data_IF_256011617840
#
_entry.id   IF_256011617840
#
_cell.length_a   1.000
_cell.length_b   1.000
_cell.length_c   1.000
_cell.angle_alpha   90.00
_cell.angle_beta   90.00
_cell.angle_gamma   90.00
#
_symmetry.space_group_name_H-M   'P 1'
#
loop_
_entity.id
_entity.type
_entity.pdbx_description
1 polymer ?
#
# COMPACT_ATOMS: atom_id res chain seq x y z
N UNK A 1 -14.28 -7.83 -19.59
CA UNK A 1 -12.55 -7.40 -19.30
C UNK A 1 -13.43 -6.45 -17.75
N UNK A 2 -12.84 -5.98 -16.76
CA UNK A 2 -12.85 -5.27 -15.75
C UNK A 2 -11.69 -5.53 -14.77
N UNK A 3 -11.87 -3.93 -14.24
CA UNK A 3 -10.35 -3.48 -13.06
C UNK A 3 -10.35 -4.45 -12.28
N UNK A 4 -9.17 -5.24 -11.61
CA UNK A 4 -8.67 -5.91 -10.77
C UNK A 4 -7.16 -5.42 -9.86
N UNK A 5 -7.51 -5.11 -8.71
CA UNK A 5 -6.57 -4.68 -7.92
C UNK A 5 -5.15 -5.55 -7.94
N UNK A 6 -4.26 -5.35 -8.46
CA UNK A 6 -3.00 -6.74 -8.55
C UNK A 6 -2.17 -6.19 -6.99
N UNK A 7 -2.30 -5.48 -6.53
CA UNK A 7 -1.83 -4.77 -5.31
C UNK A 7 -2.90 -3.55 -4.79
N UNK A 8 -2.85 -3.75 -3.67
CA UNK A 8 -3.58 -2.81 -2.52
C UNK A 8 -3.49 -3.02 -1.51
N UNK A 9 -3.08 -1.73 -0.65
CA UNK A 9 -2.44 -1.30 0.82
C UNK A 9 -3.62 -0.57 1.10
N UNK A 10 -3.85 -0.49 2.87
CA UNK A 10 -4.28 1.18 2.93
C UNK A 10 -3.29 1.64 3.71
N UNK A 11 -3.46 3.40 3.47
CA UNK A 11 -2.28 4.56 3.84
C UNK A 11 -2.25 4.27 5.44
N UNK A 12 -1.01 4.82 6.18
CA UNK A 12 -1.43 4.58 7.09
C UNK A 12 -1.02 6.32 7.48
N UNK A 13 -2.13 6.22 8.84
CA UNK A 13 -2.00 7.52 9.24
C UNK A 13 -0.72 8.12 10.55
N UNK A 14 0.48 8.61 9.92
CA UNK A 14 1.22 8.86 10.92
C UNK A 14 1.40 10.21 11.75
N UNK A 15 0.38 10.81 11.19
CA UNK A 15 0.11 11.86 11.77
C UNK A 15 1.35 13.15 12.25
N UNK A 16 2.08 13.08 12.01
CA UNK A 16 3.52 13.45 11.63
C UNK A 16 4.39 13.71 9.72
N UNK A 17 5.50 14.19 10.04
CA UNK A 17 5.97 13.94 8.79
C UNK A 17 7.30 12.40 9.61
N UNK A 18 6.61 11.35 8.13
CA UNK A 18 7.80 10.28 8.46
C UNK A 18 9.03 10.28 7.77
N UNK A 19 9.23 11.81 7.03
CA UNK A 19 10.62 12.09 6.55
C UNK A 19 10.85 13.21 5.56
N UNK A 20 11.31 14.08 4.94
CA UNK A 20 11.77 15.35 3.89
C UNK A 20 11.88 14.51 2.68
N UNK A 21 11.42 14.54 1.67
CA UNK A 21 12.36 13.73 0.58
C UNK A 21 12.45 14.85 -0.66
N UNK A 22 13.33 14.57 -1.58
CA UNK A 22 13.43 15.54 -2.62
C UNK A 22 14.86 15.04 -2.94
N UNK A 23 14.31 15.86 -5.01
CA UNK A 23 15.62 15.20 -5.70
C UNK A 23 15.88 13.71 -5.67
N UNK A 24 15.11 12.83 -5.66
CA UNK A 24 14.92 11.69 -4.97
C UNK A 24 13.75 10.55 -5.87
N UNK A 25 14.29 9.25 -6.08
CA UNK A 25 13.35 8.59 -7.01
C UNK A 25 13.12 6.96 -6.09
N UNK A 26 11.73 6.89 -6.35
CA UNK A 26 11.34 6.07 -5.74
C UNK A 26 11.16 5.08 -6.59
N UNK A 27 11.62 3.51 -6.46
CA UNK A 27 11.72 2.54 -7.23
C UNK A 27 10.69 1.12 -6.58
N UNK A 28 9.41 0.63 -6.86
CA UNK A 28 8.77 0.06 -6.05
C UNK A 28 8.70 -1.31 -7.25
N UNK A 29 8.67 -2.48 -7.02
CA UNK A 29 8.78 -3.62 -7.67
C UNK A 29 7.74 -4.15 -7.31
N UNK A 30 6.51 -4.57 -7.94
CA UNK A 30 5.24 -5.63 -8.17
C UNK A 30 5.51 -6.76 -8.32
N UNK A 31 4.69 -8.19 -7.40
CA UNK A 31 4.65 -9.45 -8.15
C UNK A 31 2.97 -9.04 -9.03
N UNK A 32 2.55 -9.42 -9.87
CA UNK A 32 1.58 -9.51 -11.11
C UNK A 32 1.47 -11.10 -11.00
N UNK A 33 0.17 -11.44 -10.40
CA UNK A 33 -0.28 -12.99 -10.82
C UNK A 33 -1.27 -12.69 -12.09
N UNK A 34 -1.41 -11.64 -12.67
CA UNK A 34 -2.82 -11.45 -13.76
C UNK A 34 -2.36 -10.75 -15.05
N UNK A 35 -3.15 -11.46 -16.22
CA UNK A 35 -2.85 -10.84 -17.65
C UNK A 35 -3.51 -9.49 -17.49
N UNK A 36 -3.26 -8.40 -17.60
CA UNK A 36 -3.76 -7.54 -18.10
C UNK A 36 -3.60 -6.39 -19.60
N UNK A 37 -4.06 -6.04 -20.12
CA UNK A 37 -4.22 -4.77 -21.10
C UNK A 37 -3.88 -3.42 -20.89
N UNK A 38 -4.61 -2.94 -20.16
CA UNK A 38 -4.36 -1.39 -19.05
C UNK A 38 -3.76 -1.33 -17.94
N UNK A 39 -3.24 -0.47 -17.30
CA UNK A 39 -2.87 -0.35 -16.14
C UNK A 39 -3.27 1.16 -15.37
N UNK A 40 -4.02 1.23 -14.28
CA UNK A 40 -4.04 2.59 -13.34
C UNK A 40 -3.48 2.47 -12.73
N UNK A 41 -3.14 3.73 -11.53
CA UNK A 41 -2.97 3.83 -10.24
C UNK A 41 -3.52 4.65 -9.33
N UNK A 42 -3.78 4.02 -8.30
CA UNK A 42 -4.41 4.87 -7.16
C UNK A 42 -3.42 5.60 -6.31
N UNK A 43 -3.62 7.25 -6.69
CA UNK A 43 -2.87 7.88 -6.05
C UNK A 43 -3.45 8.58 -4.62
N UNK A 44 -2.58 8.52 -2.98
CA UNK A 44 -2.99 8.56 -1.61
C UNK A 44 -2.03 9.75 -0.98
N UNK A 45 -2.92 10.81 -1.00
CA UNK A 45 -2.19 11.45 0.08
C UNK A 45 -3.48 11.47 1.32
N UNK A 46 -4.17 10.62 1.61
CA UNK A 46 -5.42 10.45 2.80
C UNK A 46 -5.36 11.00 3.85
N UNK A 47 -4.16 10.82 4.44
CA UNK A 47 -3.92 11.67 5.61
C UNK A 47 -2.55 13.03 5.72
N UNK A 48 -2.24 13.09 4.79
CA UNK A 48 -1.28 14.21 4.22
C UNK A 48 -1.95 15.48 4.53
N UNK A 49 -1.08 16.26 5.11
CA UNK A 49 -1.25 17.73 5.71
C UNK A 49 -1.33 19.03 4.64
N UNK A 50 -0.42 18.74 4.24
CA UNK A 50 0.67 19.28 2.89
C UNK A 50 0.66 18.04 1.51
N UNK A 51 0.52 19.30 0.27
CA UNK A 51 0.13 18.55 -0.67
C UNK A 51 1.26 17.61 -1.32
N UNK A 52 1.36 16.67 -1.65
CA UNK A 52 2.82 15.54 -1.92
C UNK A 52 2.44 15.58 -3.33
N UNK A 53 3.46 16.36 -4.48
CA UNK A 53 3.73 16.54 -5.79
C UNK A 53 4.64 15.57 -6.08
N UNK A 54 4.24 14.72 -7.13
CA UNK A 54 5.27 13.50 -8.14
C UNK A 54 6.09 14.56 -9.10
N UNK A 55 6.87 14.51 -9.66
CA UNK A 55 7.24 15.46 -10.92
C UNK A 55 7.17 14.61 -12.17
N UNK A 56 7.39 12.85 -12.01
CA UNK A 56 7.21 12.21 -12.98
C UNK A 56 6.65 10.51 -12.14
N UNK A 57 5.78 10.06 -12.79
CA UNK A 57 5.99 8.98 -12.47
C UNK A 57 6.37 7.59 -14.00
N UNK A 58 6.51 6.51 -13.71
CA UNK A 58 6.73 5.60 -15.01
C UNK A 58 6.36 3.87 -13.99
N UNK A 59 5.68 3.54 -15.03
CA UNK A 59 5.62 2.23 -15.10
C UNK A 59 6.24 1.35 -16.42
N UNK A 60 6.92 0.51 -15.94
CA UNK A 60 7.68 -0.64 -16.86
C UNK A 60 7.68 -1.99 -16.44
N UNK A 61 8.17 -2.84 -17.04
CA UNK A 61 8.64 -4.60 -16.87
C UNK A 61 10.22 -4.47 -16.39
N UNK A 62 10.24 -5.68 -16.24
CA UNK A 62 11.72 -6.05 -15.92
C UNK A 62 12.01 -6.91 -17.03
N UNK A 63 13.30 -6.98 -18.22
CA UNK A 63 14.10 -7.91 -18.88
C UNK A 63 14.34 -8.93 -17.68
N UNK A 64 13.85 -10.14 -18.51
CA UNK A 64 14.46 -11.08 -17.48
C UNK A 64 15.77 -11.75 -18.01
N UNK A 65 16.60 -11.11 -19.06
CA UNK A 65 17.97 -11.73 -19.12
C UNK A 65 18.90 -10.84 -19.04
N UNK A 66 18.90 -9.09 -18.38
CA UNK A 66 19.89 -8.58 -18.42
C UNK A 66 19.12 -7.39 -16.47
N UNK A 67 18.10 -7.69 -16.51
CA UNK A 67 17.64 -6.83 -15.37
C UNK A 67 16.76 -5.43 -15.70
N UNK A 68 17.13 -4.54 -17.05
CA UNK A 68 16.58 -3.30 -17.27
C UNK A 68 14.92 -3.26 -17.47
N UNK A 69 14.67 -2.07 -16.99
CA UNK A 69 13.27 -1.69 -17.19
C UNK A 69 12.93 -1.28 -18.61
N UNK A 70 12.03 -2.17 -19.12
CA UNK A 70 11.66 -2.33 -20.55
C UNK A 70 10.16 -1.89 -20.92
N UNK A 71 9.28 -1.17 -21.58
CA UNK A 71 8.03 -1.10 -22.31
C UNK A 71 7.38 -0.31 -21.42
N UNK A 72 8.61 0.97 -21.22
CA UNK A 72 8.22 2.12 -20.11
C UNK A 72 7.43 3.05 -20.78
N UNK A 73 5.88 3.30 -19.72
CA UNK A 73 5.28 4.30 -20.19
C UNK A 73 4.75 5.02 -18.65
N UNK A 74 4.88 6.57 -19.54
CA UNK A 74 4.49 7.40 -18.46
C UNK A 74 3.20 7.40 -17.63
N UNK A 75 2.90 7.64 -16.39
CA UNK A 75 1.53 7.43 -15.74
C UNK A 75 1.32 9.35 -15.60
N UNK A 76 0.04 9.23 -16.26
CA UNK A 76 -0.64 10.85 -15.95
C UNK A 76 -1.39 11.06 -15.24
N UNK A 77 -1.96 12.16 -15.18
CA UNK A 77 -3.16 12.55 -14.82
C UNK A 77 -3.41 13.30 -15.18
N UNK A 78 -5.00 13.77 -15.75
CA UNK A 78 -5.77 14.50 -17.01
C UNK A 78 -4.82 15.14 -17.78
N UNK A 79 -3.88 14.19 -18.70
CA UNK A 79 -3.23 14.07 -19.49
C UNK A 79 -1.59 14.87 -19.26
N UNK A 80 -1.40 15.00 -17.64
CA UNK A 80 -0.12 15.82 -17.14
C UNK A 80 0.80 14.42 -16.27
N UNK A 81 1.85 14.93 -16.38
CA UNK A 81 2.88 14.32 -16.06
C UNK A 81 3.23 14.36 -14.60
N UNK A 82 3.03 15.27 -14.22
CA UNK A 82 3.66 15.97 -12.83
C UNK A 82 2.12 15.98 -12.20
N UNK A 83 2.23 15.34 -11.05
CA UNK A 83 1.12 14.65 -10.29
C UNK A 83 1.00 15.29 -8.84
N UNK A 84 0.07 16.25 -8.41
CA UNK A 84 0.16 17.04 -7.02
C UNK A 84 -1.51 16.42 -6.41
N UNK A 85 -1.02 15.81 -5.35
CA UNK A 85 -1.81 15.30 -4.86
C UNK A 85 -1.69 16.13 -3.23
N UNK A 86 -3.26 16.41 -3.30
CA UNK A 86 -3.72 17.27 -2.20
C UNK A 86 -3.85 16.58 -0.64
N UNK A 87 -3.94 17.76 0.22
CA UNK A 87 -4.04 16.91 1.61
C UNK A 87 -5.31 16.22 1.47
N UNK A 88 -5.58 14.66 2.08
CA UNK A 88 -6.52 14.32 2.18
C UNK A 88 -7.61 13.49 1.21
N UNK A 89 -6.79 14.15 -0.57
CA UNK A 89 -6.61 13.45 -1.62
C UNK A 89 -6.48 11.77 -2.43
N UNK A 90 -7.56 11.37 -2.61
CA UNK A 90 -7.16 10.09 -3.40
C UNK A 90 -7.79 10.16 -4.73
N UNK A 91 -7.85 9.67 -5.99
CA UNK A 91 -7.84 9.50 -6.95
C UNK A 91 -7.23 8.40 -8.14
N UNK A 92 -7.28 8.38 -8.97
CA UNK A 92 -6.72 7.43 -9.62
C UNK A 92 -6.08 7.93 -11.17
N UNK A 93 -4.89 7.73 -11.54
CA UNK A 93 -4.34 7.99 -13.06
C UNK A 93 -5.05 7.66 -13.61
N UNK A 94 -4.46 8.44 -15.09
CA UNK A 94 -5.44 8.21 -15.96
C UNK A 94 -5.31 6.60 -16.80
N UNK A 95 -6.23 6.23 -17.43
CA UNK A 95 -5.92 4.64 -17.77
C UNK A 95 -4.57 4.97 -19.23
N UNK A 96 -3.50 3.64 -18.79
CA UNK A 96 -2.72 3.44 -19.91
C UNK A 96 -2.97 2.31 -20.56
N UNK A 97 -3.03 1.97 -21.70
CA UNK A 97 -2.93 1.17 -22.91
C UNK A 97 -1.16 0.39 -22.18
N UNK A 98 -0.90 -0.80 -21.58
CA UNK A 98 0.03 -1.08 -21.19
C UNK A 98 -0.20 -2.82 -21.14
N UNK A 99 -0.08 -3.74 -21.71
CA UNK A 99 -0.27 -5.18 -21.32
C UNK A 99 0.93 -5.93 -20.49
N UNK A 100 0.68 -6.39 -19.62
CA UNK A 100 1.81 -7.21 -18.56
C UNK A 100 0.75 -8.84 -18.65
N UNK A 101 1.16 -9.71 -18.11
CA UNK A 101 1.34 -11.15 -18.19
C UNK A 101 1.19 -11.47 -17.03
N UNK A 102 0.93 -12.44 -16.65
CA UNK A 102 0.61 -13.19 -14.80
C UNK A 102 2.28 -13.62 -15.28
N UNK A 103 3.01 -13.38 -13.80
CA UNK A 103 3.72 -13.82 -13.56
C UNK A 103 5.45 -12.43 -14.13
N UNK A 104 5.03 -11.47 -15.06
CA UNK A 104 5.55 -11.08 -15.35
C UNK A 104 5.87 -9.39 -14.03
N UNK A 105 6.79 -9.31 -13.27
CA UNK A 105 6.89 -8.11 -11.99
C UNK A 105 7.00 -6.63 -12.86
N UNK A 106 5.79 -5.83 -12.16
CA UNK A 106 5.81 -4.67 -12.40
C UNK A 106 6.31 -3.92 -12.11
N UNK A 107 7.25 -2.82 -12.31
CA UNK A 107 8.40 -1.72 -11.57
C UNK A 107 7.19 -0.58 -11.98
N UNK A 108 7.32 0.34 -10.70
CA UNK A 108 6.94 1.52 -10.86
C UNK A 108 7.93 2.55 -10.24
N UNK A 109 8.41 3.87 -10.97
CA UNK A 109 9.11 4.69 -10.62
C UNK A 109 8.50 6.32 -10.43
N UNK A 110 8.76 6.73 -9.46
CA UNK A 110 8.22 8.15 -8.72
C UNK A 110 9.64 9.00 -8.55
N UNK A 111 9.42 9.92 -9.50
CA UNK A 111 10.36 11.23 -9.37
C UNK A 111 9.90 11.80 -8.61
N UNK A 112 10.15 12.76 -6.84
CA UNK A 112 10.23 13.40 -6.36
C UNK A 112 11.41 14.87 -6.19
N UNK A 113 11.02 16.32 -6.98
CA UNK A 113 12.26 17.07 -7.51
C UNK A 113 12.34 17.60 -6.53
N UNK A 114 10.71 18.42 -6.41
CA UNK A 114 10.79 19.68 -5.08
C UNK A 114 11.50 18.45 -3.75
N UNK A 115 11.46 19.38 -2.44
CA UNK A 115 11.82 19.04 -0.93
C UNK A 115 10.57 19.02 -0.70
N UNK A 116 9.50 18.32 -0.31
CA UNK A 116 8.37 18.13 0.50
C UNK A 116 8.84 17.08 1.69
N UNK A 117 7.64 17.37 2.64
CA UNK A 117 7.71 16.31 3.79
C UNK A 117 6.62 15.05 3.13
N UNK A 118 6.96 13.61 3.90
CA UNK A 118 5.71 12.97 3.63
C UNK A 118 5.23 12.57 5.36
N UNK A 119 3.74 12.09 4.99
CA UNK A 119 3.09 12.27 5.93
C UNK A 119 2.00 11.29 6.03
N UNK A 120 1.95 10.89 4.78
CA UNK A 120 1.15 9.95 4.36
C UNK A 120 1.76 8.50 3.65
N UNK A 121 1.73 7.23 3.81
CA UNK A 121 2.39 6.26 3.00
C UNK A 121 1.42 5.19 3.29
N UNK A 122 2.10 4.09 2.15
CA UNK A 122 1.46 2.44 2.91
C UNK A 122 3.00 1.84 3.12
N UNK A 123 2.45 1.24 4.58
CA UNK A 123 4.43 0.44 4.77
C UNK A 123 3.74 -1.09 4.97
N UNK A 124 4.57 -2.21 4.60
CA UNK A 124 4.49 -3.10 4.73
C UNK A 124 5.80 -3.13 5.31
N UNK A 125 5.99 -5.14 6.11
CA UNK A 125 7.52 -5.52 6.08
C UNK A 125 7.80 -6.65 5.96
N UNK A 126 6.94 -7.55 4.82
CA UNK A 126 7.36 -8.12 4.03
C UNK A 126 8.02 -7.72 2.67
N UNK A 127 8.81 -8.33 1.79
CA UNK A 127 8.69 -7.61 0.82
C UNK A 127 9.05 -8.54 -0.31
N UNK A 128 8.62 -9.39 0.14
CA UNK A 128 8.27 -10.37 -0.98
C UNK A 128 7.61 -10.45 -2.31
N UNK A 129 6.23 -9.72 -2.49
CA UNK A 129 5.74 -9.46 -3.42
C UNK A 129 5.52 -7.43 -3.53
N UNK A 130 6.36 -7.22 -2.99
CA UNK A 130 6.25 -5.83 -2.92
C UNK A 130 7.91 -5.03 -2.30
N UNK A 131 8.56 -4.64 -3.26
CA UNK A 131 9.54 -4.16 -2.73
C UNK A 131 10.39 -2.79 -3.18
N UNK A 132 9.98 -1.86 -2.31
CA UNK A 132 11.16 0.07 -2.47
C UNK A 132 12.31 -0.08 -1.90
N UNK A 133 12.74 0.64 -3.12
CA UNK A 133 14.11 1.17 -3.21
C UNK A 133 14.13 2.48 -3.49
N UNK A 134 15.04 3.60 -2.92
CA UNK A 134 15.37 5.08 -2.90
C UNK A 134 16.88 4.77 -3.63
N UNK A 135 16.39 5.96 -4.54
CA UNK A 135 17.80 6.80 -5.10
C UNK A 135 17.72 8.68 -4.63
N UNK A 136 18.98 8.53 -3.53
CA UNK A 136 19.19 9.97 -3.84
C UNK A 136 19.90 11.02 -4.58
N UNK A 137 19.33 12.17 -4.67
CA UNK A 137 20.40 13.59 -5.61
C UNK A 137 20.21 12.72 -7.13
N UNK A 138 18.93 12.15 -7.68
CA UNK A 138 19.23 11.92 -9.10
C UNK A 138 17.18 11.65 -9.77
N UNK A 139 17.29 12.11 -10.58
CA UNK A 139 16.18 11.42 -11.53
C UNK A 139 16.61 10.19 -11.87
N UNK A 140 16.48 9.19 -11.04
CA UNK A 140 16.63 7.93 -11.16
C UNK A 140 15.57 6.57 -11.98
N UNK A 141 14.94 7.38 -13.06
CA UNK A 141 13.91 7.05 -13.95
C UNK A 141 14.17 5.99 -14.77
N UNK A 142 13.87 4.29 -14.85
CA UNK A 142 14.32 3.67 -15.67
C UNK A 142 16.01 3.65 -16.20
N UNK A 143 16.75 3.84 -15.10
CA UNK A 143 17.85 4.26 -15.58
C UNK A 143 18.39 2.76 -15.17
N UNK A 144 18.52 2.01 -13.94
CA UNK A 144 19.07 0.89 -14.15
C UNK A 144 17.99 0.18 -12.85
N UNK A 145 17.92 -1.11 -12.87
CA UNK A 145 17.00 -2.35 -12.16
C UNK A 145 18.16 -2.85 -10.75
N UNK A 146 19.27 -2.72 -11.34
CA UNK A 146 20.62 -3.33 -9.96
C UNK A 146 20.16 -2.48 -8.72
N UNK A 147 20.45 -3.32 -7.73
CA UNK A 147 20.21 -2.17 -6.73
C UNK A 147 21.74 -1.19 -5.96
N UNK A 148 22.44 -1.52 -7.07
CA UNK A 148 23.50 0.00 -6.82
C UNK A 148 23.01 1.12 -6.30
N UNK A 149 23.47 1.58 -5.32
CA UNK A 149 23.57 3.12 -5.54
C UNK A 149 21.84 3.38 -5.03
N UNK A 150 21.17 2.19 -4.72
CA UNK A 150 19.70 2.06 -4.25
C UNK A 150 19.61 2.12 -2.52
N UNK A 151 18.67 3.25 -1.81
CA UNK A 151 18.56 2.70 -0.41
C UNK A 151 17.51 1.84 0.08
N UNK A 152 17.50 1.25 0.97
CA UNK A 152 16.05 1.25 1.27
C UNK A 152 15.28 2.38 2.59
N UNK A 153 13.99 2.10 2.93
CA UNK A 153 13.19 3.05 3.38
C UNK A 153 13.53 3.59 4.31
N UNK A 154 14.62 2.65 5.44
CA UNK A 154 14.97 2.83 6.48
C UNK A 154 16.16 3.96 6.56
N UNK A 155 16.86 3.77 5.57
CA UNK A 155 17.98 5.03 5.46
C UNK A 155 17.14 6.78 4.49
N UNK A 156 15.83 6.39 4.50
CA UNK A 156 15.49 7.72 3.67
C UNK A 156 14.54 8.33 5.07
N UNK A 157 14.10 7.35 5.67
CA UNK A 157 12.91 7.92 6.93
C UNK A 157 13.04 7.75 7.90
N UNK A 158 14.07 8.51 8.59
CA UNK A 158 14.20 8.89 10.06
C UNK A 158 13.39 8.17 10.99
N UNK A 159 11.95 8.19 10.65
CA UNK A 159 10.86 7.75 11.61
C UNK A 159 11.08 6.14 11.02
N UNK A 160 11.39 5.33 10.15
CA UNK A 160 11.40 4.39 9.83
C UNK A 160 12.68 3.44 10.40
N UNK A 161 13.56 4.22 10.64
CA UNK A 161 15.03 4.19 10.96
C UNK A 161 14.73 3.32 12.54
N UNK A 162 14.13 4.15 13.44
CA UNK A 162 13.95 3.69 14.93
C UNK A 162 13.03 2.07 14.84
N UNK A 163 11.75 1.72 13.84
CA UNK A 163 11.23 0.82 14.20
C UNK A 163 11.98 -0.43 13.79
N UNK A 164 12.38 -1.50 14.54
CA UNK A 164 13.19 -2.84 14.64
C UNK A 164 12.72 -3.78 13.45
N UNK A 165 11.55 -3.61 12.85
CA UNK A 165 10.74 -4.47 11.63
C UNK A 165 11.17 -3.79 10.84
N UNK A 166 12.04 -2.71 10.65
CA UNK A 166 12.31 -2.13 8.85
C UNK A 166 10.88 -2.07 8.03
N UNK A 167 10.17 -1.46 8.12
CA UNK A 167 9.03 -1.14 7.37
C UNK A 167 9.57 -0.68 5.91
N UNK A 168 9.06 -1.43 5.01
CA UNK A 168 9.11 -1.18 3.29
C UNK A 168 8.10 0.18 3.08
N UNK A 169 8.30 1.31 3.16
CA UNK A 169 7.47 2.09 2.57
C UNK A 169 7.21 2.66 0.93
N UNK A 170 6.35 3.09 1.22
CA UNK A 170 5.53 3.26 -0.66
C UNK A 170 4.74 4.70 -0.23
N UNK A 171 5.10 5.83 -1.33
CA UNK A 171 5.01 6.97 -0.67
C UNK A 171 3.78 6.93 -2.59
N UNK A 172 2.95 7.77 -1.87
CA UNK A 172 1.93 8.46 -2.89
C UNK A 172 1.01 7.75 -3.67
N UNK A 173 1.19 6.47 -3.42
CA UNK A 173 0.17 5.47 -3.98
C UNK A 173 -0.10 4.49 -2.94
N UNK A 174 -1.74 3.96 -3.24
CA UNK A 174 -2.57 2.80 -2.06
C UNK A 174 -2.92 1.63 -2.99
N UNK A 175 -3.04 2.15 -4.48
CA UNK A 175 -3.36 0.95 -5.70
C UNK A 175 -2.81 0.59 -6.52
N UNK A 176 -2.50 -0.48 -7.80
CA UNK A 176 -2.25 -0.79 -9.10
C UNK A 176 -3.54 -1.85 -9.35
N UNK A 177 -4.11 -1.48 -10.60
CA UNK A 177 -5.07 -2.11 -11.17
C UNK A 177 -4.61 -2.19 -12.02
N UNK A 178 -5.00 -3.69 -12.77
CA UNK A 178 -4.95 -3.71 -13.88
C UNK A 178 -6.64 -4.09 -14.84
N UNK A 179 -6.95 -3.93 -16.18
CA UNK A 179 -8.07 -4.23 -16.99
C UNK A 179 -8.03 -5.69 -17.30
N UNK A 180 -8.76 -6.46 -17.01
CA UNK A 180 -8.43 -7.91 -17.34
C UNK A 180 -9.65 -8.54 -17.28
N UNK A 181 -9.54 -9.96 -16.96
CA UNK A 181 -10.86 -11.14 -17.55
C UNK A 181 -11.76 -10.50 -16.39
N UNK A 182 -12.62 -10.63 -16.24
CA UNK A 182 -14.06 -10.75 -15.54
C UNK A 182 -14.05 -11.90 -14.37
N UNK A 183 -13.70 -13.30 -14.94
CA UNK A 183 -13.73 -14.30 -14.17
C UNK A 183 -12.28 -14.52 -13.17
N UNK A 184 -11.66 -13.46 -13.18
CA UNK A 184 -10.55 -13.68 -12.13
C UNK A 184 -11.11 -13.12 -10.53
N UNK A 185 -10.87 -14.04 -9.84
CA UNK A 185 -11.27 -13.60 -8.46
C UNK A 185 -10.75 -13.07 -7.48
N UNK A 186 -10.89 -11.99 -6.38
CA UNK A 186 -10.49 -11.21 -5.50
C UNK A 186 -10.94 -11.80 -4.40
N UNK A 187 -9.69 -11.71 -3.76
CA UNK A 187 -9.39 -12.65 -2.34
C UNK A 187 -8.91 -10.80 -1.38
N UNK A 188 -9.96 -10.27 -0.55
CA UNK A 188 -9.99 -8.81 0.64
C UNK A 188 -9.45 -9.58 1.75
N UNK A 189 -7.78 -9.42 2.15
CA UNK A 189 -7.57 -9.33 3.55
C UNK A 189 -7.80 -8.41 4.03
N UNK A 190 -8.90 -8.47 5.35
CA UNK A 190 -9.20 -7.23 6.54
C UNK A 190 -9.16 -7.62 7.51
N UNK A 191 -7.99 -6.88 8.31
CA UNK A 191 -7.54 -7.11 9.84
C UNK A 191 -6.51 -6.01 10.17
N UNK A 192 -6.19 -6.30 11.10
CA UNK A 192 -5.37 -5.62 12.07
C UNK A 192 -3.51 -5.92 11.51
N UNK A 193 -2.63 -5.65 12.55
CA UNK A 193 -0.97 -5.90 11.84
C UNK A 193 -0.57 -6.82 11.73
N UNK A 194 -1.29 -8.12 11.96
CA UNK A 194 -0.98 -9.26 11.56
C UNK A 194 -1.15 -9.13 9.75
N UNK A 195 -2.48 -9.24 9.14
CA UNK A 195 -2.77 -8.44 8.02
C UNK A 195 -1.77 -7.30 7.35
N UNK A 196 -1.68 -6.69 8.18
CA UNK A 196 -1.00 -4.80 6.86
C UNK A 196 0.47 -5.38 6.95
N UNK A 197 1.03 -6.26 8.26
CA UNK A 197 2.69 -6.55 8.38
C UNK A 197 2.96 -7.43 6.86
N UNK A 198 1.84 -7.76 6.08
CA UNK A 198 1.95 -8.68 4.99
C UNK A 198 2.64 -9.80 5.01
N UNK A 199 3.37 -10.35 5.83
CA UNK A 199 3.73 -11.63 6.13
C UNK A 199 3.25 -12.89 5.27
N UNK A 200 1.94 -12.79 5.90
CA UNK A 200 0.74 -13.74 5.42
C UNK A 200 0.16 -13.71 4.73
N UNK A 201 0.25 -12.68 3.89
CA UNK A 201 -0.86 -12.13 2.42
C UNK A 201 0.33 -12.26 1.58
N UNK A 202 1.64 -11.97 1.99
CA UNK A 202 2.37 -12.12 0.11
C UNK A 202 2.77 -13.78 0.35
N UNK A 203 2.89 -14.32 1.72
CA UNK A 203 2.98 -16.24 1.61
C UNK A 203 1.55 -16.42 0.86
N UNK A 204 0.45 -15.81 1.01
CA UNK A 204 -0.50 -16.09 0.16
C UNK A 204 -0.59 -16.21 -1.10
N UNK A 205 -0.51 -14.63 -1.04
CA UNK A 205 0.13 -14.58 -2.58
C UNK A 205 0.65 -15.20 -3.52
N UNK A 206 2.20 -15.31 -2.63
CA UNK A 206 2.84 -16.40 -4.07
C UNK A 206 2.11 -17.74 -3.53
N UNK A 207 1.33 -18.63 -3.10
CA UNK A 207 1.27 -19.65 -3.00
C UNK A 207 0.38 -19.87 -4.52
N UNK A 208 -0.97 -18.75 -4.01
CA UNK A 208 -2.03 -18.26 -5.24
C UNK A 208 -1.24 -18.45 -6.70
N UNK A 209 -0.03 -17.65 -6.59
CA UNK A 209 0.48 -17.59 -8.24
C UNK A 209 1.16 -18.87 -8.79
N UNK A 210 1.64 -19.77 -7.30
CA UNK A 210 2.29 -20.94 -8.06
C UNK A 210 1.13 -22.00 -8.45
N UNK A 211 -0.18 -21.94 -7.60
CA UNK A 211 -1.11 -22.71 -7.38
C UNK A 211 -2.40 -22.30 -8.48
N UNK A 212 -2.28 -21.31 -8.61
CA UNK A 212 -3.37 -20.68 -9.60
C UNK A 212 -3.20 -19.38 -10.19
N UNK A 213 -1.87 -19.46 -11.15
CA UNK A 213 -1.74 -18.01 -12.13
C UNK A 213 -2.63 -17.85 -12.76
N UNK A 214 -2.76 -16.32 -12.85
CA UNK A 214 -3.60 -15.79 -13.73
C UNK A 214 -5.28 -15.75 -13.05
N UNK A 215 -5.17 -16.44 -12.41
CA UNK A 215 -6.77 -16.17 -11.19
C UNK A 215 -7.20 -15.58 -10.56
N UNK A 216 -6.71 -15.48 -9.63
CA UNK A 216 -7.03 -14.77 -8.35
C UNK A 216 -5.98 -13.45 -7.91
N UNK A 217 -6.44 -12.70 -7.72
CA UNK A 217 -6.37 -11.08 -6.93
C UNK A 217 -6.02 -11.31 -5.54
N UNK A 218 -4.94 -10.84 -4.52
CA UNK A 218 -4.87 -10.54 -3.20
C UNK A 218 -4.92 -8.96 -3.34
N UNK A 219 -5.96 -8.56 -2.22
CA UNK A 219 -6.13 -7.33 -1.82
C UNK A 219 -5.65 -7.31 -0.14
N UNK A 220 -4.88 -6.38 0.30
CA UNK A 220 -4.95 -5.99 1.66
C UNK A 220 -4.98 -5.00 2.32
N UNK A 221 -6.42 -4.99 3.21
CA UNK A 221 -6.86 -4.29 3.55
C UNK A 221 -6.62 -4.00 5.64
N UNK A 222 -5.49 -4.19 5.99
CA UNK A 222 -5.41 -4.59 7.11
C UNK A 222 -4.72 -2.85 7.34
N UNK A 223 -4.71 -2.84 8.26
CA UNK A 223 -4.05 -1.59 9.71
C UNK A 223 -3.72 -2.21 10.42
N UNK A 224 -2.52 -1.40 10.91
CA UNK A 224 -1.61 -2.52 12.36
C UNK A 224 -2.38 -1.63 13.44
N UNK A 225 -2.78 -2.49 14.68
CA UNK A 225 -3.08 -1.80 15.87
C UNK A 225 -4.76 -1.58 15.77
N UNK A 226 -5.47 -2.00 14.62
CA UNK A 226 -6.98 -1.87 14.42
C UNK A 226 -7.91 -2.35 15.33
N UNK A 227 -8.73 -2.00 15.46
CA UNK A 227 -9.77 -2.26 16.53
C UNK A 227 -11.55 -2.54 15.53
N UNK A 228 -12.18 -3.40 16.17
CA UNK A 228 -13.83 -3.73 15.25
C UNK A 228 -14.51 -2.17 15.72
N UNK A 229 -14.66 -1.92 17.15
CA UNK A 229 -15.67 -1.79 17.68
C UNK A 229 -15.10 -0.33 18.10
N UNK A 230 -13.90 0.13 18.05
CA UNK A 230 -13.24 2.02 18.48
C UNK A 230 -12.03 2.23 17.28
N UNK A 231 -12.56 3.79 17.38
CA UNK A 231 -11.24 4.47 16.49
C UNK A 231 -10.22 4.63 17.47
N UNK A 232 -9.13 4.59 16.61
CA UNK A 232 -7.86 4.93 17.26
C UNK A 232 -7.94 5.83 18.60
N UNK A 233 -7.39 5.45 19.59
CA UNK A 233 -7.14 6.09 21.12
C UNK A 233 -5.98 6.88 21.12
N UNK A 234 -5.95 8.33 21.89
CA UNK A 234 -4.55 8.86 22.10
C UNK A 234 -3.61 7.35 22.49
N UNK A 235 -2.39 7.17 22.04
CA UNK A 235 -1.60 6.43 22.63
C UNK A 235 -0.22 7.18 22.63
N UNK A 236 0.15 7.28 23.60
CA UNK A 236 1.74 7.91 23.74
C UNK A 236 2.88 7.30 22.89
N UNK A 237 3.49 7.57 22.53
CA UNK A 237 4.55 6.87 21.45
C UNK A 237 4.28 6.07 20.97
N UNK A 238 3.25 5.84 20.41
CA UNK A 238 2.75 4.96 19.20
C UNK A 238 2.85 6.13 17.91
N UNK A 239 2.62 5.60 17.13
CA UNK A 239 3.04 6.28 15.38
C UNK A 239 1.41 7.49 15.61
N UNK A 240 2.15 8.24 15.20
CA UNK A 240 0.91 9.56 15.16
C UNK A 240 0.21 9.95 16.68
N UNK A 241 0.88 9.49 17.66
CA UNK A 241 0.65 8.96 18.97
C UNK A 241 -1.18 8.50 19.22
N UNK A 242 -1.33 6.98 18.32
CA UNK A 242 -2.04 6.53 17.93
C UNK A 242 -2.94 6.55 16.96
N UNK A 243 -3.18 7.34 16.09
CA UNK A 243 -3.53 7.82 14.88
C UNK A 243 -3.33 6.78 13.81
N UNK A 244 -2.50 6.11 13.81
CA UNK A 244 -1.91 4.58 13.22
C UNK A 244 -3.24 3.63 12.67
N UNK A 245 -3.92 3.71 14.15
CA UNK A 245 -4.43 2.49 14.39
C UNK A 245 -5.90 2.49 13.52
N UNK A 246 -6.52 3.34 13.08
CA UNK A 246 -7.08 3.78 12.10
C UNK A 246 -8.60 4.07 12.64
N UNK A 247 -9.91 4.27 11.91
CA UNK A 247 -11.34 3.92 12.72
C UNK A 247 -11.60 2.91 13.25
N UNK A 248 -12.48 2.51 13.40
CA UNK A 248 -13.02 1.16 13.87
C UNK A 248 -13.40 0.26 12.81
N UNK A 249 -12.82 -0.82 12.89
CA UNK A 249 -12.90 -1.85 11.54
C UNK A 249 -14.42 -2.15 11.42
N UNK A 250 -15.60 -2.19 12.16
CA UNK A 250 -16.66 -1.79 11.72
C UNK A 250 -17.41 -0.64 10.99
N UNK A 251 -16.53 0.39 11.20
CA UNK A 251 -16.57 1.93 10.24
C UNK A 251 -16.23 1.67 8.66
N UNK A 252 -14.86 0.95 9.17
CA UNK A 252 -14.12 1.07 7.39
C UNK A 252 -14.37 0.55 6.43
N UNK A 253 -15.07 -1.23 7.51
CA UNK A 253 -14.88 -2.24 6.83
C UNK A 253 -15.85 -2.25 5.14
N UNK A 254 -16.78 -1.57 5.08
CA UNK A 254 -17.37 -1.08 3.70
C UNK A 254 -16.55 -0.63 2.81
N UNK A 255 -16.41 0.71 3.29
CA UNK A 255 -14.82 1.19 1.84
C UNK A 255 -13.77 0.97 1.75
N UNK A 256 -13.48 0.10 2.90
CA UNK A 256 -12.26 -0.32 2.57
C UNK A 256 -12.01 -1.80 1.68
N UNK A 257 -13.04 -2.56 2.13
CA UNK A 257 -13.31 -3.90 1.45
C UNK A 257 -13.98 -3.89 0.05
N UNK A 258 -14.88 -2.90 -0.04
CA UNK A 258 -16.18 -2.46 -1.19
C UNK A 258 -16.10 -1.62 -2.13
N UNK A 259 -15.57 -0.34 -1.37
CA UNK A 259 -15.63 0.91 -2.06
C UNK A 259 -14.97 0.83 -3.28
N UNK A 260 -14.16 0.09 -4.33
CA UNK A 260 -13.82 0.28 -5.38
C UNK A 260 -13.94 -0.60 -6.45
N UNK A 261 -13.66 -2.19 -5.87
CA UNK A 261 -14.05 -3.45 -6.54
C UNK A 261 -14.26 -4.53 -5.26
N UNK A 262 -15.43 -4.89 -5.62
CA UNK A 262 -16.25 -6.13 -4.94
C UNK A 262 -15.44 -7.51 -4.73
N UNK A 263 -15.08 -7.73 -3.97
CA UNK A 263 -14.28 -9.04 -3.19
C UNK A 263 -15.01 -10.10 -3.46
N UNK A 264 -14.53 -11.44 -4.07
CA UNK A 264 -15.36 -12.77 -4.05
C UNK A 264 -15.45 -13.11 -2.99
N UNK A 265 -13.81 -12.89 -1.93
CA UNK A 265 -13.70 -13.80 -0.83
C UNK A 265 -13.29 -12.84 0.06
N UNK A 266 -13.80 -12.82 1.22
CA UNK A 266 -13.66 -11.64 2.60
C UNK A 266 -13.25 -12.72 3.84
N UNK A 267 -11.74 -12.00 3.82
CA UNK A 267 -11.07 -13.16 5.14
C UNK A 267 -11.10 -12.08 6.22
N UNK A 268 -11.72 -12.21 7.14
CA UNK A 268 -11.21 -11.57 8.08
C UNK A 268 -10.53 -11.98 9.50
N UNK A 269 -9.47 -11.02 10.12
CA UNK A 269 -8.58 -11.43 10.94
C UNK A 269 -8.68 -10.09 11.91
N UNK A 270 -8.95 -9.63 12.89
CA UNK A 270 -9.42 -8.60 13.24
C UNK A 270 -9.70 -8.86 14.82
N UNK A 271 -9.83 -8.14 16.01
CA UNK A 271 -10.52 -7.99 17.29
C UNK A 271 -9.41 -8.28 18.24
N UNK A 272 -8.06 -8.64 18.09
CA UNK A 272 -7.15 -8.85 18.87
C UNK A 272 -7.05 -7.68 20.02
N UNK A 273 -7.00 -6.77 19.44
CA UNK A 273 -6.71 -5.03 19.57
C UNK A 273 -7.85 -4.53 20.31
N UNK A 274 -9.09 -4.98 20.91
CA UNK A 274 -9.99 -4.94 20.95
C UNK A 274 -10.04 -5.31 22.71
N UNK A 275 -9.16 -6.16 22.58
CA UNK A 275 -8.94 -7.15 23.80
C UNK A 275 -7.21 -6.29 24.46
N UNK A 276 -6.84 -6.50 23.40
CA UNK A 276 -5.14 -6.21 24.03
C UNK A 276 -5.11 -4.57 24.23
N UNK A 277 -5.71 -3.52 23.80
CA UNK A 277 -5.26 -2.61 23.90
C UNK A 277 -5.33 -1.53 25.03
N UNK A 278 -6.53 -1.80 25.89
CA UNK A 278 -7.26 -1.22 26.83
C UNK A 278 -5.85 -1.77 28.15
N UNK A 279 -5.27 -3.05 28.20
CA UNK A 279 -4.36 -3.42 29.14
C UNK A 279 -3.37 -2.66 28.29
N UNK A 280 -2.79 -2.87 27.66
CA UNK A 280 -1.42 -2.18 27.47
C UNK A 280 -0.98 -0.87 26.94
N UNK A 281 -2.05 -0.38 26.62
CA UNK A 281 -1.74 1.09 26.76
C UNK A 281 -3.06 2.02 27.98
N UNK A 282 -3.16 0.83 29.23
CA UNK A 282 -4.02 1.61 30.25
C UNK A 282 -5.03 2.03 30.13
N UNK A 283 -5.77 1.90 28.90
CA UNK A 283 -7.35 2.28 28.50
C UNK A 283 -7.68 1.58 29.15
N UNK A 284 -8.57 0.73 30.28
CA UNK A 284 -9.59 0.37 31.18
C UNK A 284 -10.83 0.64 31.01
N UNK A 285 -10.77 1.65 30.68
CA UNK A 285 -12.69 2.43 30.65
C UNK A 285 -12.82 1.72 29.02
N UNK A 286 -12.32 1.34 28.05
CA UNK A 286 -12.27 0.59 26.88
C UNK A 286 -12.53 -0.92 26.64
N UNK A 287 -12.03 -1.19 27.55
CA UNK A 287 -12.38 -2.94 27.88
C UNK A 287 -13.90 -3.25 27.57
N UNK A 288 -13.87 -4.02 26.22
CA UNK A 288 -15.00 -4.68 25.70
C UNK A 288 -15.30 -5.91 26.39
N UNK A 289 -16.91 -6.20 26.33
CA UNK A 289 -16.89 -7.73 26.43
C UNK A 289 -17.41 -8.33 25.42
N UNK A 290 -17.31 -9.83 25.33
CA UNK A 290 -17.16 -10.78 24.26
C UNK A 290 -18.15 -10.35 23.12
N UNK A 291 -19.70 -10.29 24.25
CA UNK A 291 -20.82 -10.06 23.36
C UNK A 291 -21.01 -9.19 21.93
N UNK A 292 -20.18 -7.77 22.74
CA UNK A 292 -20.11 -6.61 21.92
C UNK A 292 -18.99 -6.99 20.74
N UNK A 293 -18.06 -7.70 21.21
CA UNK A 293 -17.05 -8.71 20.33
C UNK A 293 -18.09 -9.19 18.58
N UNK A 294 -18.63 -10.05 19.34
CA UNK A 294 -19.61 -11.46 18.41
C UNK A 294 -20.55 -10.06 17.59
N UNK A 295 -21.00 -9.05 18.22
CA UNK A 295 -22.15 -8.23 17.42
C UNK A 295 -21.09 -7.34 16.42
N UNK A 296 -20.28 -6.98 16.73
CA UNK A 296 -19.43 -6.26 15.82
C UNK A 296 -18.64 -6.56 14.61
N UNK A 297 -18.31 -8.58 14.97
CA UNK A 297 -18.40 -9.38 14.22
C UNK A 297 -19.72 -9.46 12.95
N UNK A 298 -20.38 -9.58 13.45
CA UNK A 298 -21.62 -9.96 12.41
C UNK A 298 -22.24 -9.05 12.11
N UNK A 299 -22.70 -7.74 12.21
CA UNK A 299 -22.95 -6.41 11.50
C UNK A 299 -22.43 -5.73 10.46
#
# INVERSE_FOLDING_TARGET
MEWKAIWKYMPVNYNTDIGVVGNITQRTVFCNNLNGEKIKLKFSNRYGKMPLTLEKAVVAKTDKNDGKAVEQVTVTKNGKERIAIDPGAEFFSDEIEWSVKAGEDILLFIYIKDRQPVQCATAMWSTKCCRTLYRTDSDGICQDTGDDGWKESREIFPYVEADVNKANIVAGISEILLYTDPGIKTVALFGDSITHMSYFSDALTKRIMEEMPGRVAVENCGIGGNRILRDASYVPGADGNGACFGAAGAVRFEQDVFGENIPDIVLVLEGINDIMHPYVFDHKDEIVAAEDLEKGMSG
#
